data_IF_773180003822
#
_entry.id   IF_773180003822
#
_cell.length_a   1.000
_cell.length_b   1.000
_cell.length_c   1.000
_cell.angle_alpha   90.00
_cell.angle_beta   90.00
_cell.angle_gamma   90.00
#
_symmetry.space_group_name_H-M   'P 1'
#
loop_
_entity.id
_entity.type
_entity.pdbx_description
1 polymer ?
#
# COMPACT_ATOMS: atom_id res chain seq x y z
N UNK A 1 16.18 14.29 -14.17
CA UNK A 1 15.92 13.66 -12.47
C UNK A 1 14.49 13.89 -12.18
N UNK A 2 13.96 15.10 -12.62
CA UNK A 2 13.02 15.79 -11.95
C UNK A 2 11.07 14.89 -12.51
N UNK A 3 11.14 15.04 -13.99
CA UNK A 3 10.48 13.70 -14.38
C UNK A 3 10.71 12.48 -14.16
N UNK A 4 11.74 12.02 -14.08
CA UNK A 4 12.16 10.31 -13.53
C UNK A 4 11.06 10.33 -11.78
N UNK A 5 11.14 11.40 -11.24
CA UNK A 5 10.51 11.03 -9.87
C UNK A 5 8.81 11.13 -10.10
N UNK A 6 8.71 12.08 -10.78
CA UNK A 6 6.89 12.21 -11.29
C UNK A 6 6.80 10.81 -11.96
N UNK A 7 7.28 10.82 -12.93
CA UNK A 7 7.19 9.34 -13.29
C UNK A 7 6.94 7.96 -12.54
N UNK A 8 7.21 8.11 -11.79
CA UNK A 8 7.42 6.70 -10.34
C UNK A 8 6.20 7.00 -9.34
N UNK A 9 5.79 8.39 -9.30
CA UNK A 9 4.22 8.37 -8.83
C UNK A 9 3.38 8.18 -10.14
N UNK A 10 3.47 8.53 -10.91
CA UNK A 10 2.55 8.53 -12.21
C UNK A 10 2.03 6.63 -12.59
N UNK A 11 3.56 5.83 -12.37
CA UNK A 11 3.67 4.58 -12.62
C UNK A 11 2.56 3.48 -11.36
N UNK A 12 2.80 4.67 -10.10
CA UNK A 12 1.92 3.95 -9.08
C UNK A 12 0.26 4.13 -9.10
N UNK A 13 0.21 5.42 -9.28
CA UNK A 13 -0.79 5.98 -9.64
C UNK A 13 -1.87 5.29 -11.02
N UNK A 14 -1.35 4.57 -11.59
CA UNK A 14 -1.66 3.36 -12.82
C UNK A 14 -1.72 2.37 -12.19
N UNK A 15 -1.28 1.60 -11.18
CA UNK A 15 -1.26 0.47 -10.60
C UNK A 15 -0.29 -0.22 -11.56
N UNK A 16 1.10 0.09 -11.63
CA UNK A 16 2.07 -0.19 -12.66
C UNK A 16 3.47 -0.85 -11.14
N UNK A 17 3.64 -0.31 -10.18
CA UNK A 17 4.11 -0.50 -9.53
C UNK A 17 3.35 -0.12 -7.64
N UNK A 18 3.89 -1.09 -7.19
CA UNK A 18 3.36 -0.49 -5.43
C UNK A 18 3.91 0.20 -4.69
N UNK A 19 2.99 0.30 -4.00
CA UNK A 19 3.55 2.15 -3.04
C UNK A 19 4.93 1.95 -2.31
N UNK A 20 5.12 1.03 -1.62
CA UNK A 20 6.38 0.36 -1.16
C UNK A 20 7.46 0.85 -1.91
N UNK A 21 7.45 0.37 -3.40
CA UNK A 21 8.35 0.08 -4.57
C UNK A 21 8.69 1.93 -5.10
N UNK A 22 7.57 2.37 -5.14
CA UNK A 22 7.53 4.16 -5.35
C UNK A 22 8.33 4.84 -4.14
N UNK A 23 7.91 4.51 -3.18
CA UNK A 23 9.12 5.14 -2.03
C UNK A 23 10.06 5.06 -1.87
N UNK A 24 10.22 3.23 -2.24
CA UNK A 24 11.74 3.10 -2.28
C UNK A 24 12.62 4.25 -3.34
N UNK A 25 12.08 3.79 -4.48
CA UNK A 25 12.73 4.88 -5.60
C UNK A 25 12.29 5.97 -5.48
N UNK A 26 12.14 6.70 -4.94
CA UNK A 26 11.66 8.03 -4.55
C UNK A 26 12.68 8.67 -3.56
N UNK A 27 13.46 7.57 -2.50
CA UNK A 27 14.16 7.75 -1.62
C UNK A 27 15.58 8.02 -2.05
N UNK A 28 15.82 6.47 -2.89
CA UNK A 28 17.18 6.15 -3.59
C UNK A 28 17.46 7.65 -4.31
N UNK A 29 16.64 8.09 -4.98
CA UNK A 29 16.99 9.03 -6.32
C UNK A 29 16.92 10.65 -5.01
N UNK A 30 16.25 11.02 -4.25
CA UNK A 30 17.04 11.65 -3.49
C UNK A 30 18.04 11.88 -2.53
N UNK A 31 18.42 10.39 -1.77
CA UNK A 31 19.32 10.45 -0.91
C UNK A 31 20.67 10.22 -2.24
N UNK A 32 20.40 9.92 -3.56
CA UNK A 32 21.55 10.19 -4.32
C UNK A 32 21.53 11.93 -4.77
N UNK A 33 20.49 12.67 -4.96
CA UNK A 33 20.51 14.28 -5.42
C UNK A 33 20.96 15.06 -4.04
N UNK A 34 20.92 14.47 -2.61
CA UNK A 34 21.42 14.91 -1.38
C UNK A 34 23.47 14.92 -1.67
N UNK A 35 23.77 14.04 -2.09
CA UNK A 35 24.84 13.84 -2.42
C UNK A 35 25.83 14.53 -3.96
N UNK A 36 24.85 14.87 -4.24
CA UNK A 36 25.23 15.86 -5.86
C UNK A 36 26.02 17.07 -5.22
N UNK A 37 27.17 17.22 -6.15
CA UNK A 37 27.92 19.02 -5.74
C UNK A 37 26.83 19.96 -6.13
N UNK A 38 26.93 21.01 -5.86
CA UNK A 38 25.88 21.81 -5.97
C UNK A 38 26.80 23.42 -6.11
N UNK A 39 26.57 24.18 -6.63
CA UNK A 39 26.74 25.74 -7.31
C UNK A 39 25.51 26.08 -6.54
N UNK A 40 25.70 27.24 -5.32
CA UNK A 40 24.80 27.87 -4.54
C UNK A 40 23.48 27.52 -4.93
N UNK A 41 23.39 26.51 -4.20
CA UNK A 41 22.15 25.26 -4.14
C UNK A 41 21.29 24.61 -5.40
N UNK A 42 22.00 25.13 -6.88
CA UNK A 42 21.55 25.20 -8.11
C UNK A 42 22.40 23.46 -8.21
N UNK A 43 21.81 22.38 -8.86
CA UNK A 43 22.48 21.57 -9.80
C UNK A 43 23.03 21.84 -11.23
N UNK A 44 24.12 21.09 -11.41
CA UNK A 44 24.52 21.09 -12.72
C UNK A 44 24.05 20.35 -13.52
N UNK A 45 24.28 20.57 -15.38
CA UNK A 45 23.54 20.11 -15.72
C UNK A 45 23.67 18.26 -16.36
N UNK A 46 25.14 18.35 -15.87
CA UNK A 46 25.32 17.24 -15.96
C UNK A 46 26.67 16.61 -14.95
N UNK A 47 25.89 15.22 -14.82
CA UNK A 47 26.91 14.35 -13.63
C UNK A 47 27.71 13.14 -14.57
N UNK A 48 28.56 12.83 -14.07
CA UNK A 48 28.86 11.21 -13.92
C UNK A 48 28.04 10.30 -13.34
N UNK A 49 27.50 9.04 -13.61
CA UNK A 49 26.65 8.52 -13.37
C UNK A 49 26.87 7.10 -11.93
N UNK A 50 28.45 7.02 -12.32
CA UNK A 50 29.19 6.36 -11.39
C UNK A 50 29.87 7.25 -10.21
N UNK A 51 30.74 8.41 -10.47
CA UNK A 51 31.52 8.90 -9.52
C UNK A 51 30.56 10.09 -8.68
N UNK A 52 29.88 10.79 -9.54
CA UNK A 52 28.57 11.51 -8.86
C UNK A 52 29.13 13.22 -9.32
N UNK A 53 30.40 13.28 -9.67
CA UNK A 53 31.15 14.17 -9.79
C UNK A 53 30.65 15.18 -11.14
N UNK A 54 30.79 16.68 -10.97
CA UNK A 54 29.34 17.20 -12.09
C UNK A 54 31.02 17.43 -13.75
N UNK A 55 30.34 16.79 -15.03
CA UNK A 55 31.10 16.42 -15.80
C UNK A 55 31.46 18.24 -16.64
N UNK A 56 32.31 18.21 -16.91
CA UNK A 56 32.74 19.61 -17.61
C UNK A 56 32.36 19.99 -19.16
N UNK A 57 32.18 21.11 -19.57
CA UNK A 57 32.19 22.51 -18.54
C UNK A 57 31.06 22.84 -17.85
N UNK A 58 31.39 23.12 -16.47
CA UNK A 58 30.11 23.49 -15.64
C UNK A 58 29.48 24.45 -15.86
N UNK A 59 28.11 23.66 -16.20
CA UNK A 59 26.89 24.49 -16.46
C UNK A 59 26.28 24.60 -15.62
N UNK A 60 25.20 25.41 -15.25
CA UNK A 60 24.11 25.34 -14.61
C UNK A 60 22.90 25.85 -15.17
N UNK A 61 21.87 25.47 -15.53
CA UNK A 61 20.63 26.41 -16.14
C UNK A 61 19.73 26.57 -15.11
N UNK A 62 19.22 27.66 -15.03
CA UNK A 62 18.13 28.24 -14.49
C UNK A 62 16.84 27.69 -14.49
N UNK A 63 16.43 27.42 -15.64
CA UNK A 63 15.68 26.80 -16.85
C UNK A 63 15.37 25.67 -15.83
N UNK A 64 16.63 24.48 -16.21
CA UNK A 64 16.11 23.31 -15.35
C UNK A 64 16.09 23.06 -14.09
N UNK A 65 16.88 24.17 -13.37
CA UNK A 65 16.80 24.08 -11.91
C UNK A 65 15.04 24.92 -11.50
N UNK A 66 14.40 25.61 -12.33
CA UNK A 66 13.46 26.04 -11.77
C UNK A 66 12.54 24.68 -12.46
N UNK A 67 12.78 24.28 -13.03
CA UNK A 67 11.68 22.89 -13.54
C UNK A 67 11.65 21.99 -12.31
N UNK A 68 12.84 21.53 -12.24
CA UNK A 68 13.45 21.07 -10.87
C UNK A 68 12.82 21.05 -9.93
N UNK A 69 12.51 22.53 -9.50
CA UNK A 69 11.67 22.80 -8.18
C UNK A 69 10.45 22.65 -8.06
N UNK A 70 9.71 23.15 -9.50
CA UNK A 70 8.38 22.49 -9.38
C UNK A 70 8.05 21.46 -9.49
N UNK A 71 8.71 20.23 -10.36
CA UNK A 71 8.97 18.89 -10.01
C UNK A 71 8.64 18.09 -8.90
N UNK A 72 9.54 18.89 -7.69
CA UNK A 72 10.11 18.38 -6.60
C UNK A 72 8.67 19.10 -4.97
N UNK A 73 8.04 19.87 -5.95
CA UNK A 73 6.81 20.38 -5.35
C UNK A 73 5.84 19.59 -4.96
N UNK A 74 5.70 19.22 -6.39
CA UNK A 74 4.81 18.29 -7.42
C UNK A 74 4.76 16.65 -6.27
N UNK A 75 6.06 16.28 -6.24
CA UNK A 75 6.35 15.17 -5.81
C UNK A 75 5.69 15.22 -4.19
N UNK A 76 6.24 16.38 -3.44
CA UNK A 76 5.99 16.13 -1.68
C UNK A 76 4.67 16.31 -2.06
N UNK A 77 3.95 17.09 -2.95
CA UNK A 77 2.01 16.80 -2.65
C UNK A 77 2.12 15.52 -3.05
N UNK A 78 2.38 15.01 -4.21
CA UNK A 78 1.76 13.21 -4.35
C UNK A 78 2.03 12.20 -3.32
N UNK A 79 3.30 12.72 -2.64
CA UNK A 79 3.71 11.76 -1.37
C UNK A 79 2.68 11.81 -0.15
N UNK A 80 2.21 12.79 -0.27
CA UNK A 80 0.68 12.97 0.83
C UNK A 80 -0.46 12.47 0.58
N UNK A 81 -0.49 12.83 -0.67
CA UNK A 81 -1.64 11.40 -0.83
C UNK A 81 -1.41 9.89 -0.95
N UNK A 82 -0.31 9.00 -1.06
CA UNK A 82 -0.34 8.06 -0.84
C UNK A 82 -0.57 7.47 0.29
N UNK A 83 -0.75 7.97 1.74
CA UNK A 83 -1.25 7.91 2.66
C UNK A 83 -2.55 7.86 2.52
N UNK A 84 -3.68 8.89 1.84
CA UNK A 84 -5.42 8.95 2.06
C UNK A 84 -5.63 7.85 0.79
N UNK A 85 -4.81 7.72 -0.28
CA UNK A 85 -5.19 6.83 -1.58
C UNK A 85 -5.38 5.29 -0.70
N UNK A 86 -6.71 4.66 -1.29
CA UNK A 86 -6.73 3.31 -0.95
C UNK A 86 -5.59 2.81 -1.69
N UNK A 87 -4.50 1.63 -1.07
CA UNK A 87 -3.55 0.60 -1.49
C UNK A 87 -4.16 -0.67 -1.96
N UNK A 88 -5.09 -0.77 -2.06
CA UNK A 88 -6.17 -2.01 -3.32
C UNK A 88 -6.93 -1.08 -3.97
N UNK A 89 -7.17 -0.92 -4.76
CA UNK A 89 -8.15 -0.02 -5.38
C UNK A 89 -7.77 -0.55 -7.21
N UNK A 90 -9.42 0.28 -7.81
CA UNK A 90 -9.34 -0.02 -9.13
C UNK A 90 -8.41 0.39 -9.72
N UNK A 91 -7.59 1.11 -9.63
CA UNK A 91 -5.97 1.56 -10.51
C UNK A 91 -4.91 0.02 -10.39
N UNK A 92 -4.95 -0.66 -9.30
CA UNK A 92 -4.42 -1.62 -9.35
C UNK A 92 -4.83 -3.05 -10.34
N UNK A 93 -6.08 -2.81 -10.10
CA UNK A 93 -6.87 -4.26 -10.89
C UNK A 93 -5.98 -3.49 -12.28
N UNK A 94 -6.41 -2.29 -12.59
CA UNK A 94 -6.08 -1.60 -14.13
C UNK A 94 -4.65 -2.01 -14.44
N UNK A 95 -4.04 -1.65 -13.81
CA UNK A 95 -2.11 -2.36 -13.20
C UNK A 95 -2.08 -3.37 -14.17
N UNK A 96 -2.87 -4.37 -13.50
CA UNK A 96 -2.46 -5.81 -13.80
C UNK A 96 -2.83 -6.50 -15.13
N UNK A 97 -4.15 -5.63 -14.91
CA UNK A 97 -5.03 -5.82 -16.59
C UNK A 97 -4.10 -5.65 -17.94
N UNK A 98 -3.78 -4.30 -17.55
CA UNK A 98 -2.84 -3.55 -18.77
C UNK A 98 -1.17 -4.63 -19.01
N UNK A 99 -1.10 -4.73 -17.65
CA UNK A 99 0.15 -5.58 -17.92
C UNK A 99 -0.10 -7.44 -18.29
N UNK A 100 -0.83 -7.54 -17.75
CA UNK A 100 -1.56 -9.09 -18.43
C UNK A 100 -1.96 -8.57 -19.95
N UNK A 101 -2.16 -8.24 -20.78
CA UNK A 101 -2.73 -7.75 -22.13
C UNK A 101 -1.57 -7.95 -22.71
N UNK A 102 -0.64 -7.12 -21.91
CA UNK A 102 0.83 -7.21 -22.54
C UNK A 102 1.34 -8.56 -22.73
N UNK A 103 1.08 -9.72 -22.19
CA UNK A 103 2.01 -10.79 -22.56
C UNK A 103 0.71 -11.72 -23.07
N UNK A 104 -0.54 -11.61 -23.21
CA UNK A 104 -1.38 -12.55 -22.77
C UNK A 104 -1.66 -12.79 -24.89
N UNK A 105 -1.43 -14.50 -25.14
CA UNK A 105 -2.66 -14.53 -26.81
C UNK A 105 -3.72 -14.26 -26.31
N UNK A 106 -4.98 -15.00 -27.70
CA UNK A 106 -5.78 -15.02 -27.31
C UNK A 106 -6.50 -15.84 -26.11
N UNK A 107 -5.61 -16.73 -25.38
CA UNK A 107 -6.15 -17.50 -24.45
C UNK A 107 -6.60 -16.97 -23.27
N UNK A 108 -6.54 -15.74 -23.15
CA UNK A 108 -6.57 -15.22 -21.53
C UNK A 108 -7.81 -14.99 -21.37
N UNK A 109 -9.06 -14.80 -21.77
CA UNK A 109 -10.14 -14.41 -21.83
C UNK A 109 -11.33 -14.60 -20.59
N UNK A 110 -10.65 -15.35 -19.75
CA UNK A 110 -10.99 -15.73 -18.33
C UNK A 110 -10.42 -14.53 -17.31
N UNK A 111 -9.00 -14.59 -17.19
CA UNK A 111 -8.81 -13.24 -16.46
C UNK A 111 -9.24 -12.15 -16.64
N UNK A 112 -9.04 -11.67 -18.17
CA UNK A 112 -9.67 -10.20 -18.76
C UNK A 112 -11.05 -10.33 -18.11
N UNK A 113 -12.19 -11.56 -18.23
CA UNK A 113 -13.52 -11.11 -17.46
C UNK A 113 -13.86 -10.88 -16.09
N UNK A 114 -12.67 -11.34 -15.22
CA UNK A 114 -12.99 -11.33 -13.62
C UNK A 114 -12.11 -9.90 -13.18
N UNK A 115 -11.14 -9.73 -14.05
CA UNK A 115 -10.84 -8.33 -14.23
C UNK A 115 -11.46 -6.75 -14.39
N UNK A 116 -12.12 -7.15 -15.65
CA UNK A 116 -13.60 -6.12 -16.04
C UNK A 116 -14.79 -6.50 -14.71
N UNK A 117 -14.73 -7.61 -14.46
CA UNK A 117 -16.02 -8.09 -13.68
C UNK A 117 -15.52 -6.54 -12.24
N UNK A 118 -14.44 -7.04 -11.45
CA UNK A 118 -13.89 -6.38 -10.02
C UNK A 118 -13.49 -4.16 -10.77
N UNK A 119 -13.17 -4.66 -12.21
CA UNK A 119 -13.09 -3.25 -12.28
C UNK A 119 -14.63 -2.43 -12.13
N UNK A 120 -15.86 -2.96 -12.68
CA UNK A 120 -17.06 -2.58 -12.65
C UNK A 120 -17.64 -2.49 -11.52
N UNK A 121 -17.00 -3.09 -9.90
CA UNK A 121 -17.25 -3.25 -8.73
C UNK A 121 -17.07 -1.71 -8.18
N UNK A 122 -18.27 -1.12 -7.31
CA UNK A 122 -17.89 0.21 -6.74
C UNK A 122 -16.50 0.02 -5.54
N UNK A 123 -16.22 -1.02 -4.94
CA UNK A 123 -15.34 -1.47 -4.32
C UNK A 123 -14.87 -2.45 -4.22
N UNK A 124 -13.42 -2.33 -4.03
CA UNK A 124 -12.85 -4.37 -3.83
C UNK A 124 -12.61 -4.44 -2.75
N UNK A 125 -13.18 -5.69 -2.23
CA UNK A 125 -12.61 -6.36 -0.63
C UNK A 125 -11.31 -6.85 -0.69
N UNK A 126 -10.72 -6.64 0.14
CA UNK A 126 -9.47 -7.31 0.58
C UNK A 126 -9.60 -8.81 -0.05
N UNK A 127 -10.56 -9.14 0.47
CA UNK A 127 -10.77 -10.87 0.33
C UNK A 127 -11.07 -11.38 -1.44
N UNK A 128 -11.70 -10.27 -1.74
CA UNK A 128 -11.57 -10.44 -3.37
C UNK A 128 -10.43 -10.26 -4.10
N UNK A 129 -9.66 -8.64 -3.33
CA UNK A 129 -8.01 -8.84 -4.06
C UNK A 129 -7.33 -9.91 -3.56
N UNK A 130 -7.20 -10.44 -2.67
CA UNK A 130 -6.16 -11.60 -2.47
C UNK A 130 -6.78 -12.95 -3.30
N UNK A 131 -7.55 -13.83 -3.49
CA UNK A 131 -8.36 -14.31 -4.42
C UNK A 131 -7.82 -14.34 -5.77
N UNK A 132 -7.91 -12.47 -6.55
CA UNK A 132 -7.42 -11.91 -7.97
C UNK A 132 -5.99 -12.54 -7.62
N UNK A 133 -5.23 -12.03 -6.70
CA UNK A 133 -3.92 -12.04 -6.43
C UNK A 133 -3.41 -13.91 -7.03
N UNK A 134 -4.10 -14.45 -6.39
CA UNK A 134 -3.56 -16.14 -6.15
C UNK A 134 -4.11 -16.35 -7.83
N UNK A 135 -5.39 -15.84 -8.42
CA UNK A 135 -5.52 -16.49 -9.91
C UNK A 135 -5.36 -16.20 -10.37
N UNK A 136 -4.28 -14.87 -10.52
CA UNK A 136 -3.37 -14.60 -11.49
C UNK A 136 -1.52 -14.41 -11.66
N UNK A 137 -1.04 -15.53 -10.38
CA UNK A 137 0.08 -15.90 -10.68
C UNK A 137 0.07 -17.29 -11.49
N UNK A 138 1.42 -17.38 -12.11
CA UNK A 138 2.02 -17.98 -12.58
C UNK A 138 2.04 -17.46 -14.46
N UNK A 139 0.91 -16.34 -14.80
CA UNK A 139 0.53 -15.79 -16.11
C UNK A 139 1.56 -15.35 -16.78
N UNK A 140 2.34 -14.41 -15.79
CA UNK A 140 4.06 -13.62 -16.77
C UNK A 140 4.74 -13.53 -15.43
N UNK A 141 6.12 -13.40 -15.98
CA UNK A 141 6.77 -12.82 -14.93
C UNK A 141 6.58 -11.49 -15.24
N UNK A 142 6.10 -10.56 -15.17
CA UNK A 142 5.81 -9.27 -15.09
C UNK A 142 4.39 -9.20 -14.34
N UNK A 143 3.78 -10.05 -14.95
CA UNK A 143 2.42 -10.24 -13.73
C UNK A 143 2.90 -10.87 -12.20
N UNK A 144 4.16 -11.66 -12.27
CA UNK A 144 4.52 -12.50 -10.75
C UNK A 144 5.14 -11.03 -10.37
N UNK A 145 5.90 -10.33 -10.88
CA UNK A 145 6.49 -9.22 -10.50
C UNK A 145 5.93 -8.37 -9.55
N UNK A 146 4.89 -7.54 -10.18
CA UNK A 146 3.66 -6.88 -9.49
C UNK A 146 2.89 -7.85 -8.59
N UNK A 147 2.32 -8.83 -8.68
CA UNK A 147 2.05 -9.59 -7.50
C UNK A 147 2.79 -9.39 -6.78
N UNK A 148 4.18 -9.68 -6.72
CA UNK A 148 4.83 -9.73 -5.01
C UNK A 148 5.02 -8.81 -4.62
N UNK A 149 5.36 -7.96 -5.43
CA UNK A 149 5.29 -6.31 -4.99
C UNK A 149 3.73 -6.02 -3.85
N UNK A 150 2.57 -6.31 -4.67
CA UNK A 150 1.37 -5.96 -4.12
C UNK A 150 1.60 -6.98 -2.36
N UNK A 151 1.60 -8.27 -2.53
CA UNK A 151 1.82 -9.34 -1.46
C UNK A 151 3.07 -8.60 -0.64
N UNK A 152 4.44 -8.13 -0.77
CA UNK A 152 5.10 -7.80 -0.19
C UNK A 152 3.97 -6.70 0.79
N UNK A 153 3.31 -5.55 0.21
CA UNK A 153 2.68 -5.06 0.71
C UNK A 153 1.39 -5.02 1.70
N UNK A 154 0.59 -6.35 1.32
CA UNK A 154 -0.46 -6.97 2.19
C UNK A 154 0.42 -7.14 3.16
N UNK A 155 1.23 -7.90 3.34
CA UNK A 155 2.02 -8.95 4.31
C UNK A 155 2.48 -7.61 5.05
N UNK A 156 2.85 -6.36 4.41
CA UNK A 156 3.14 -5.81 5.65
C UNK A 156 2.24 -4.77 6.53
N UNK A 157 1.18 -4.21 5.76
CA UNK A 157 0.49 -3.34 6.10
C UNK A 157 -0.69 -4.03 6.41
N UNK A 158 -1.11 -4.91 5.99
CA UNK A 158 -2.58 -5.57 6.41
C UNK A 158 -2.26 -7.27 6.44
N UNK A 159 -1.59 -7.55 7.72
CA UNK A 159 -0.98 -9.03 7.97
C UNK A 159 -1.69 -9.72 8.29
N UNK A 160 -3.24 -9.09 8.96
CA UNK A 160 -4.67 -9.62 9.27
C UNK A 160 -5.23 -9.70 8.01
N UNK A 161 -4.88 -9.62 7.08
CA UNK A 161 -5.81 -9.97 5.18
C UNK A 161 -6.25 -11.42 5.54
N UNK A 162 -5.40 -12.38 5.60
CA UNK A 162 -5.14 -13.62 5.67
C UNK A 162 -5.91 -14.30 6.55
N UNK A 163 -6.16 -13.58 7.76
CA UNK A 163 -7.00 -14.20 9.11
C UNK A 163 -8.61 -14.09 8.47
N UNK A 164 -8.63 -13.84 7.57
CA UNK A 164 -9.90 -13.53 7.12
C UNK A 164 -10.59 -14.16 6.14
N UNK A 165 -9.92 -14.93 5.51
CA UNK A 165 -10.31 -15.94 4.96
C UNK A 165 -10.30 -17.49 5.85
N UNK A 166 -10.23 -17.33 6.85
CA UNK A 166 -10.07 -18.25 7.92
C UNK A 166 -10.73 -17.88 9.08
N UNK A 167 -11.88 -17.50 8.73
CA UNK A 167 -13.04 -16.95 10.24
C UNK A 167 -13.76 -18.04 10.73
N UNK A 168 -13.28 -18.85 12.09
CA UNK A 168 -13.89 -19.61 13.02
C UNK A 168 -15.49 -19.32 12.55
N UNK A 169 -16.26 -20.35 11.87
CA UNK A 169 -17.73 -20.52 11.77
C UNK A 169 -18.91 -20.37 13.16
N UNK A 170 -18.27 -20.40 14.83
CA UNK A 170 -18.64 -20.10 15.66
C UNK A 170 -18.63 -18.42 15.70
N UNK A 171 -17.87 -17.65 15.08
CA UNK A 171 -17.75 -16.03 14.93
C UNK A 171 -18.83 -15.34 13.83
N UNK A 172 -18.91 -16.52 12.70
CA UNK A 172 -20.21 -15.91 11.79
C UNK A 172 -21.86 -16.54 12.03
N UNK A 173 -21.86 -17.52 13.46
CA UNK A 173 -23.27 -18.18 13.72
C UNK A 173 -24.32 -17.06 14.20
N UNK A 174 -25.24 -16.97 13.63
CA UNK A 174 -26.87 -16.14 13.93
C UNK A 174 -27.15 -16.88 15.36
N UNK A 175 -27.16 -17.75 15.09
CA UNK A 175 -28.08 -18.65 16.36
C UNK A 175 -27.57 -19.10 17.11
N UNK A 176 -28.20 -18.97 18.31
CA UNK A 176 -28.03 -19.85 19.41
C UNK A 176 -27.44 -19.08 20.38
N UNK A 177 -26.13 -19.37 21.55
CA UNK A 177 -25.64 -18.80 22.14
C UNK A 177 -24.11 -17.79 21.81
N UNK A 178 -23.71 -17.54 20.44
CA UNK A 178 -23.15 -17.22 19.81
C UNK A 178 -23.82 -15.92 19.22
N UNK A 179 -24.88 -15.36 19.25
CA UNK A 179 -25.36 -14.37 18.07
C UNK A 179 -24.97 -12.73 18.46
N UNK A 180 -24.64 -12.30 19.89
CA UNK A 180 -24.38 -11.19 20.06
C UNK A 180 -22.79 -11.39 19.91
N UNK A 181 -21.86 -12.48 19.71
CA UNK A 181 -20.44 -12.55 19.25
C UNK A 181 -20.56 -11.94 17.70
N UNK A 182 -21.54 -12.84 17.52
CA UNK A 182 -21.61 -12.70 15.61
C UNK A 182 -21.80 -11.55 15.32
N UNK A 183 -23.13 -10.68 15.87
CA UNK A 183 -23.18 -9.49 15.71
C UNK A 183 -22.20 -8.60 15.95
N UNK A 184 -20.98 -8.74 16.81
CA UNK A 184 -19.80 -7.62 17.19
C UNK A 184 -19.10 -7.93 16.15
N UNK A 185 -18.54 -9.39 15.63
CA UNK A 185 -17.80 -9.45 14.53
C UNK A 185 -18.39 -9.20 13.46
N UNK A 186 -19.43 -9.27 13.35
CA UNK A 186 -20.01 -8.64 11.99
C UNK A 186 -19.69 -6.88 11.98
N UNK A 187 -19.66 -5.97 12.84
CA UNK A 187 -19.06 -4.76 12.90
C UNK A 187 -17.74 -4.13 12.65
N UNK A 188 -17.15 -5.68 13.03
CA UNK A 188 -15.13 -5.74 13.14
C UNK A 188 -15.19 -5.84 12.09
N UNK A 189 -16.08 -6.82 11.12
CA UNK A 189 -15.91 -7.28 9.88
C UNK A 189 -15.70 -6.16 8.61
N UNK A 190 -16.78 -5.49 8.83
CA UNK A 190 -17.35 -3.93 8.07
C UNK A 190 -16.37 -3.17 8.10
N UNK A 191 -15.92 -2.80 9.32
CA UNK A 191 -14.24 -2.00 9.43
C UNK A 191 -13.02 -2.23 8.58
N UNK A 192 -13.25 -3.72 8.62
CA UNK A 192 -11.76 -4.13 8.09
C UNK A 192 -12.41 -4.68 6.92
N UNK A 193 -12.89 -4.75 5.80
CA UNK A 193 -13.37 -5.34 4.59
C UNK A 193 -13.57 -4.21 3.73
N UNK A 194 -13.74 -2.90 4.22
CA UNK A 194 -14.06 -1.56 3.48
C UNK A 194 -13.05 -0.87 2.68
N UNK A 195 -13.23 0.29 2.06
CA UNK A 195 -11.56 0.92 1.12
C UNK A 195 -10.33 1.17 1.84
N UNK A 196 -9.39 0.21 1.86
CA UNK A 196 -8.49 0.12 3.02
C UNK A 196 -7.57 1.60 2.24
N UNK A 197 -7.25 2.77 3.36
CA UNK A 197 -6.13 3.19 2.97
C UNK A 197 -5.19 3.63 4.15
N UNK A 198 -3.89 3.49 4.60
CA UNK A 198 -2.75 4.01 5.10
C UNK A 198 -3.31 5.00 6.33
N UNK A 199 -4.23 5.98 5.75
CA UNK A 199 -4.78 6.49 6.94
C UNK A 199 -5.58 6.18 7.76
N UNK A 200 -6.38 5.72 7.11
CA UNK A 200 -8.00 5.08 7.45
C UNK A 200 -7.54 3.87 8.91
N UNK A 201 -6.69 2.54 8.33
CA UNK A 201 -6.39 2.25 9.67
C UNK A 201 -5.15 2.91 10.61
N UNK A 202 -4.66 4.05 10.31
CA UNK A 202 -4.14 4.42 11.30
C UNK A 202 -4.79 5.11 12.37
N UNK A 203 -5.86 5.92 11.68
CA UNK A 203 -6.65 6.89 12.50
C UNK A 203 -8.03 5.89 13.12
N UNK A 204 -8.43 5.12 13.09
CA UNK A 204 -9.36 3.79 13.28
C UNK A 204 -8.85 2.57 14.34
N UNK A 205 -7.77 3.03 14.20
CA UNK A 205 -7.03 1.83 14.93
C UNK A 205 -7.71 1.22 15.67
N UNK A 206 -7.67 2.30 17.02
CA UNK A 206 -8.01 2.28 18.60
C UNK A 206 -9.66 1.50 18.36
N UNK A 207 -10.62 2.42 17.36
CA UNK A 207 -11.62 1.54 17.29
C UNK A 207 -11.74 0.47 16.95
N UNK A 208 -11.21 -0.04 15.68
CA UNK A 208 -10.77 -1.47 15.43
C UNK A 208 -10.25 -2.15 17.23
N UNK A 209 -9.27 -1.62 17.41
CA UNK A 209 -9.37 -3.02 18.68
C UNK A 209 -10.00 -2.44 19.25
N UNK A 210 -10.77 -1.90 20.08
CA UNK A 210 -11.89 -1.80 20.77
C UNK A 210 -13.01 -2.25 20.42
N UNK A 211 -13.87 -2.71 19.04
CA UNK A 211 -14.52 -3.58 18.46
C UNK A 211 -14.05 -5.20 18.23
N UNK A 212 -12.54 -5.15 18.38
CA UNK A 212 -11.67 -6.46 18.50
C UNK A 212 -11.91 -7.11 19.98
N UNK A 213 -11.81 -6.66 21.17
CA UNK A 213 -11.79 -6.39 22.71
C UNK A 213 -13.45 -6.78 22.83
N UNK A 214 -14.21 -5.71 22.42
CA UNK A 214 -15.81 -5.81 22.63
C UNK A 214 -16.34 -7.39 22.00
N UNK A 215 -15.74 -8.12 21.28
CA UNK A 215 -15.83 -8.84 19.96
C UNK A 215 -15.27 -10.31 21.26
N UNK A 216 -14.33 -10.28 21.57
CA UNK A 216 -13.63 -11.26 23.00
C UNK A 216 -14.79 -11.00 24.06
N UNK A 217 -15.24 -10.10 24.59
CA UNK A 217 -15.75 -10.79 26.10
C UNK A 217 -17.21 -10.70 25.50
N UNK A 218 -17.66 -10.72 24.49
CA UNK A 218 -19.26 -11.53 24.12
C UNK A 218 -18.99 -12.56 23.56
N UNK A 219 -17.65 -13.33 23.29
CA UNK A 219 -17.09 -14.93 23.12
C UNK A 219 -17.16 -15.14 24.39
N UNK A 220 -16.31 -14.70 25.78
CA UNK A 220 -15.85 -15.30 26.76
C UNK A 220 -17.78 -15.29 27.83
N UNK A 221 -18.23 -14.14 27.34
CA UNK A 221 -19.76 -14.36 28.24
C UNK A 221 -20.13 -15.56 27.66
N UNK A 222 -20.16 -15.85 26.24
CA UNK A 222 -21.49 -16.99 25.51
C UNK A 222 -20.47 -18.25 25.54
N UNK A 223 -19.68 -18.36 26.48
CA UNK A 223 -18.85 -19.74 26.33
C UNK A 223 -19.29 -20.77 27.23
N UNK A 224 -19.74 -21.74 26.15
CA UNK A 224 -19.62 -23.20 26.73
C UNK A 224 -18.46 -23.53 26.39
N UNK A 225 -17.62 -24.05 26.89
CA UNK A 225 -15.97 -25.18 27.14
C UNK A 225 -16.20 -26.22 25.70
N UNK A 226 -16.56 -25.63 24.45
CA UNK A 226 -16.49 -26.36 22.91
C UNK A 226 -14.89 -25.66 22.27
N UNK A 227 -14.71 -26.81 21.22
CA UNK A 227 -13.59 -26.48 20.54
C UNK A 227 -13.81 -25.41 19.95
N UNK A 228 -14.93 -25.04 19.20
CA UNK A 228 -14.98 -23.50 18.47
C UNK A 228 -14.66 -22.34 19.54
N UNK A 229 -15.10 -22.57 20.75
CA UNK A 229 -14.29 -21.40 21.52
C UNK A 229 -13.14 -21.36 21.53
N UNK A 230 -12.77 -21.98 21.92
CA UNK A 230 -10.60 -22.20 22.27
C UNK A 230 -10.21 -21.98 20.89
N UNK A 231 -10.93 -22.25 19.72
CA UNK A 231 -10.49 -21.39 18.09
C UNK A 231 -10.51 -19.92 18.02
N UNK A 232 -11.75 -19.67 18.04
CA UNK A 232 -12.65 -18.58 17.86
C UNK A 232 -11.68 -17.80 18.93
N UNK A 233 -11.30 -18.04 20.07
CA UNK A 233 -10.14 -17.14 20.65
C UNK A 233 -8.84 -16.88 20.80
N UNK A 234 -8.55 -18.25 20.26
CA UNK A 234 -7.20 -17.95 19.44
C UNK A 234 -6.95 -17.08 18.05
N UNK A 235 -7.72 -16.75 17.50
CA UNK A 235 -7.96 -16.42 15.77
C UNK A 235 -8.74 -14.79 16.29
N UNK A 236 -9.30 -14.28 17.27
CA UNK A 236 -9.12 -13.11 17.73
C UNK A 236 -8.13 -12.50 18.37
N UNK A 237 -7.02 -13.07 18.89
CA UNK A 237 -5.90 -12.93 19.55
C UNK A 237 -4.75 -12.70 18.03
N UNK A 238 -4.63 -13.97 17.34
CA UNK A 238 -3.90 -13.73 16.24
C UNK A 238 -4.45 -12.34 15.44
N UNK A 239 -5.58 -12.20 15.59
CA UNK A 239 -5.82 -10.61 14.76
C UNK A 239 -5.30 -9.68 15.59
N UNK A 240 -5.53 -9.27 16.70
CA UNK A 240 -4.86 -8.30 17.76
C UNK A 240 -3.50 -8.14 17.56
N UNK A 241 -2.54 -9.07 17.48
CA UNK A 241 -0.93 -9.10 17.22
C UNK A 241 -1.20 -8.73 15.79
N UNK A 242 -1.40 -9.20 14.83
CA UNK A 242 -1.40 -8.52 13.34
C UNK A 242 -1.44 -7.41 13.14
N UNK A 243 -2.87 -6.68 13.68
CA UNK A 243 -3.30 -5.27 13.77
C UNK A 243 -2.37 -4.57 14.37
N UNK A 244 -1.61 -4.88 15.75
CA UNK A 244 -0.84 -4.00 16.16
C UNK A 244 0.45 -4.33 14.82
N UNK A 245 1.11 -5.18 14.67
CA UNK A 245 2.00 -5.16 13.97
C UNK A 245 1.68 -3.84 12.39
N UNK A 246 0.37 -4.35 11.85
CA UNK A 246 0.01 -3.26 11.34
C UNK A 246 0.24 -1.90 11.23
N UNK A 247 0.05 -1.66 12.66
CA UNK A 247 -0.08 0.02 12.78
C UNK A 247 1.31 0.51 13.16
N UNK A 248 2.26 -0.56 13.74
CA UNK A 248 3.51 -0.45 13.45
C UNK A 248 4.31 0.33 12.53
N UNK A 249 4.10 -0.77 11.41
CA UNK A 249 4.69 -0.86 10.08
C UNK A 249 4.00 0.38 9.52
N UNK A 250 2.49 1.02 9.58
CA UNK A 250 2.07 1.94 8.91
C UNK A 250 2.93 3.15 9.40
N UNK A 251 2.94 3.27 10.98
CA UNK A 251 3.32 4.78 11.56
C UNK A 251 4.82 4.67 11.15
N UNK A 252 6.09 3.29 10.82
CA UNK A 252 7.31 3.57 10.50
C UNK A 252 7.59 4.05 8.76
N UNK A 253 6.03 3.42 8.32
CA UNK A 253 6.23 4.26 6.81
C UNK A 253 6.15 5.29 7.01
N UNK A 254 4.71 5.78 7.72
CA UNK A 254 4.95 7.60 7.50
C UNK A 254 5.88 8.24 8.06
N UNK A 255 6.69 8.03 9.17
CA UNK A 255 7.89 8.77 9.62
C UNK A 255 8.79 8.67 8.33
N UNK A 256 8.97 7.79 7.64
CA UNK A 256 9.90 7.80 6.10
C UNK A 256 9.36 8.66 5.55
N UNK A 257 7.75 8.33 4.60
CA UNK A 257 7.78 9.46 3.89
C UNK A 257 7.97 11.07 4.56
N UNK A 258 7.35 11.24 5.75
CA UNK A 258 7.84 12.48 6.45
C UNK A 258 9.21 12.81 6.01
N UNK A 259 10.12 12.22 6.69
CA UNK A 259 11.60 12.17 6.74
C UNK A 259 11.77 12.73 4.56
N UNK A 260 11.58 11.92 3.86
CA UNK A 260 11.90 12.44 2.52
C UNK A 260 11.28 13.53 1.77
N UNK A 261 10.37 13.91 2.43
CA UNK A 261 9.22 15.37 2.29
C UNK A 261 9.89 16.33 3.10
N UNK A 262 10.70 16.35 3.88
CA UNK A 262 11.78 16.74 5.05
C UNK A 262 12.74 17.15 4.16
N UNK A 263 13.29 16.32 3.38
CA UNK A 263 14.67 16.43 2.34
C UNK A 263 14.48 17.11 1.44
N UNK A 264 13.28 16.66 0.57
CA UNK A 264 12.91 17.17 -0.39
C UNK A 264 12.35 18.78 -0.46
N UNK A 265 11.81 19.41 0.79
CA UNK A 265 11.83 20.74 1.05
C UNK A 265 13.31 21.38 1.56
N UNK A 266 14.16 20.61 2.02
CA UNK A 266 15.71 21.28 2.40
C UNK A 266 16.31 21.19 0.92
N UNK A 267 15.99 20.65 0.08
CA UNK A 267 16.57 20.86 -1.45
C UNK A 267 15.77 21.89 -1.87
N UNK A 268 14.61 22.45 -2.06
CA UNK A 268 14.32 23.09 -2.19
C UNK A 268 14.78 24.28 -1.65
N UNK A 269 14.67 24.30 -0.47
CA UNK A 269 15.22 25.93 -0.30
C UNK A 269 16.44 26.68 -0.14
N UNK A 270 17.36 25.50 -0.62
CA UNK A 270 18.48 25.75 -1.38
C UNK A 270 18.31 26.07 -2.28
N UNK A 271 18.28 25.94 -3.16
CA UNK A 271 17.45 26.40 -4.42
C UNK A 271 16.55 27.92 -4.92
N UNK A 272 15.82 27.93 -3.46
CA UNK A 272 15.54 29.10 -3.78
C UNK A 272 16.21 30.58 -3.58
#
# INVERSE_FOLDING_TARGET
IGLYLLSILTARDLGYIGTLEAVKRIGNTIGTMLRLEQWKGHYYNWYHTQTLEPLRPLYVSTVDNGNLIGYLITLSQGMEELFKRPLIGKENIAGLRDVLSLNSGEEDMEHQSLLNTLMDSETVSVSEWLMLLDDLKGQSKAVDQLITEYETEEELFFPWSRLLQKIPATLLSEKGVYQETSRKMSELLKQLNGPISLQNIYDNYLGILKSLSETMVSLNRDACQSSGFRESGKWLKDMEISLAGSYSAIRDFASRCHRLRSEIKDIIDKMD
#
